data_IF_503885969945
#
_entry.id   IF_503885969945
#
_cell.length_a   1.000
_cell.length_b   1.000
_cell.length_c   1.000
_cell.angle_alpha   90.00
_cell.angle_beta   90.00
_cell.angle_gamma   90.00
#
_symmetry.space_group_name_H-M   'P 1'
#
loop_
_entity.id
_entity.type
_entity.pdbx_description
1 polymer ?
#
# COMPACT_ATOMS: atom_id res chain seq x y z
N UNK A 1 -6.75 7.85 -0.68
CA UNK A 1 -6.26 6.22 0.35
C UNK A 1 -6.86 4.80 -0.48
N UNK A 2 -6.06 4.39 -0.58
CA UNK A 2 -6.42 2.90 -1.11
C UNK A 2 -6.29 1.53 0.11
N UNK A 3 -7.08 1.35 0.92
CA UNK A 3 -6.59 0.25 2.39
C UNK A 3 -7.00 -0.87 1.91
N UNK A 4 -7.12 -1.90 2.68
CA UNK A 4 -7.53 -3.09 2.56
C UNK A 4 -7.65 -4.19 1.82
N UNK A 5 -6.89 -4.10 0.96
CA UNK A 5 -6.25 -5.27 -0.21
C UNK A 5 -6.03 -6.96 0.13
N UNK A 6 -6.73 -7.98 0.39
CA UNK A 6 -6.22 -9.02 0.14
C UNK A 6 -4.94 -9.79 -1.20
N UNK A 7 -4.66 -8.48 -2.18
CA UNK A 7 -3.85 -9.25 -2.90
C UNK A 7 -3.13 -7.65 -3.43
N UNK A 8 -1.77 -7.78 -3.59
CA UNK A 8 -1.18 -6.93 -4.41
C UNK A 8 -1.80 -6.88 -5.66
N UNK A 9 -1.89 -7.85 -6.27
CA UNK A 9 -2.18 -7.57 -8.20
C UNK A 9 -3.53 -6.68 -8.08
N UNK A 10 -4.73 -7.12 -7.29
CA UNK A 10 -6.35 -6.06 -7.55
C UNK A 10 -5.99 -4.68 -7.02
N UNK A 11 -5.10 -4.49 -5.95
CA UNK A 11 -4.43 -3.06 -5.83
C UNK A 11 -3.76 -2.70 -6.59
N UNK A 12 -2.78 -2.91 -7.41
CA UNK A 12 -1.85 -2.42 -8.37
C UNK A 12 -3.02 -2.31 -9.56
N UNK A 13 -3.63 -3.68 -9.68
CA UNK A 13 -4.60 -3.30 -11.21
C UNK A 13 -5.60 -2.01 -10.71
N UNK A 14 -6.25 -1.88 -9.42
CA UNK A 14 -7.04 -0.46 -9.35
C UNK A 14 -6.02 1.02 -9.18
N UNK A 15 -5.18 0.72 -8.95
CA UNK A 15 -4.48 2.27 -8.69
C UNK A 15 -3.91 2.31 -10.11
N UNK A 16 -3.21 1.51 -10.95
CA UNK A 16 -3.26 1.77 -12.45
C UNK A 16 -4.22 2.35 -13.34
N UNK A 17 -5.63 1.69 -13.15
CA UNK A 17 -6.95 2.06 -13.21
C UNK A 17 -7.14 3.72 -12.96
N UNK A 18 -7.10 4.02 -11.47
CA UNK A 18 -6.77 5.61 -11.07
C UNK A 18 -6.09 6.28 -11.88
N UNK A 19 -4.80 6.22 -11.70
CA UNK A 19 -3.65 7.09 -12.32
C UNK A 19 -4.05 7.17 -13.50
N UNK A 20 -4.62 6.53 -14.47
CA UNK A 20 -4.91 6.60 -16.03
C UNK A 20 -6.26 7.41 -16.55
N UNK A 21 -7.16 7.03 -15.59
CA UNK A 21 -8.78 7.49 -15.38
C UNK A 21 -8.78 9.07 -15.09
N UNK A 22 -8.25 9.46 -13.97
CA UNK A 22 -8.45 10.75 -13.12
C UNK A 22 -7.00 11.49 -13.58
N UNK A 23 -7.56 12.15 -14.58
CA UNK A 23 -6.91 13.66 -15.15
C UNK A 23 -6.86 14.85 -13.88
N UNK A 24 -7.36 15.33 -12.84
CA UNK A 24 -7.42 15.97 -11.46
C UNK A 24 -6.60 15.34 -10.74
N UNK A 25 -5.71 13.94 -10.27
CA UNK A 25 -5.28 13.34 -8.79
C UNK A 25 -4.13 14.55 -8.76
N UNK A 26 -4.03 14.74 -7.85
CA UNK A 26 -2.83 15.47 -6.94
C UNK A 26 -2.46 14.48 -5.77
N UNK A 27 -2.90 13.65 -5.27
CA UNK A 27 -2.42 12.97 -4.31
C UNK A 27 -3.03 11.53 -4.76
N UNK A 28 -2.10 10.53 -4.22
CA UNK A 28 -2.80 9.06 -4.08
C UNK A 28 -1.59 8.35 -3.11
N UNK A 29 -2.54 7.94 -1.97
CA UNK A 29 -1.90 7.09 -0.84
C UNK A 29 -2.46 5.93 -0.55
N UNK A 30 -1.32 5.08 -0.91
CA UNK A 30 -1.58 3.28 -0.81
C UNK A 30 -1.23 2.73 0.45
N UNK A 31 -2.05 2.39 1.03
CA UNK A 31 -1.87 1.42 2.37
C UNK A 31 -1.66 0.28 2.15
N UNK A 32 -0.60 -0.35 2.38
CA UNK A 32 -0.53 -1.66 2.64
C UNK A 32 -0.52 -2.35 3.59
N UNK A 33 -0.69 -1.62 4.90
CA UNK A 33 -0.64 -2.51 6.45
C UNK A 33 -2.16 -3.33 6.35
N UNK A 34 -3.21 -3.08 5.69
CA UNK A 34 -4.01 -3.81 5.73
C UNK A 34 -4.92 -3.43 6.86
N UNK A 35 -4.91 -1.93 7.07
CA UNK A 35 -5.34 -1.24 8.44
C UNK A 35 -4.92 -1.69 9.25
N UNK A 36 -3.97 -2.36 10.13
CA UNK A 36 -2.93 -2.96 10.89
C UNK A 36 -2.47 -1.29 11.06
N UNK A 37 -2.58 -0.18 10.61
CA UNK A 37 -1.93 1.21 11.07
C UNK A 37 -1.80 1.32 12.52
N UNK A 38 -0.73 1.35 13.48
CA UNK A 38 -0.14 1.81 14.45
C UNK A 38 -1.00 2.81 15.13
N UNK A 39 -1.46 4.07 13.88
CA UNK A 39 -1.96 5.52 14.29
C UNK A 39 -3.36 5.31 15.30
N UNK A 40 -3.99 4.19 15.56
CA UNK A 40 -5.40 3.99 16.52
C UNK A 40 -4.70 3.16 17.47
N UNK A 41 -3.69 2.52 17.81
CA UNK A 41 -3.79 1.29 18.96
C UNK A 41 -2.38 2.04 19.59
N UNK A 42 -2.27 2.59 20.94
CA UNK A 42 -1.50 2.99 22.23
C UNK A 42 -0.87 1.60 22.55
N UNK A 43 -0.36 0.39 21.47
CA UNK A 43 -0.41 -1.17 22.03
C UNK A 43 1.39 -1.10 21.29
N UNK A 44 2.50 -1.40 22.76
CA UNK A 44 3.91 -1.24 22.43
C UNK A 44 3.96 -1.82 21.80
N UNK A 45 2.96 -3.01 21.02
CA UNK A 45 3.28 -4.15 20.34
C UNK A 45 2.95 -4.59 18.96
N UNK A 46 3.12 -4.48 17.67
CA UNK A 46 2.88 -4.82 16.24
C UNK A 46 1.57 -5.52 16.44
N UNK A 47 0.25 -5.60 15.88
CA UNK A 47 -0.86 -6.54 15.70
C UNK A 47 -0.09 -7.86 14.93
N UNK A 48 -0.20 -9.03 15.96
CA UNK A 48 0.76 -9.89 14.80
C UNK A 48 -0.09 -10.10 13.43
N UNK A 49 0.62 -9.79 12.12
CA UNK A 49 0.20 -9.92 11.05
C UNK A 49 0.54 -11.67 10.67
N UNK A 50 -0.52 -12.25 10.23
CA UNK A 50 0.11 -13.76 9.77
C UNK A 50 0.92 -13.51 8.51
N UNK A 51 2.01 -14.52 8.65
CA UNK A 51 2.95 -14.63 7.96
C UNK A 51 2.65 -14.58 6.30
N UNK A 52 1.44 -15.09 6.00
CA UNK A 52 0.74 -14.80 4.48
C UNK A 52 0.53 -13.06 4.06
N UNK A 53 0.21 -12.35 5.07
CA UNK A 53 -0.25 -10.93 4.81
C UNK A 53 1.51 -10.49 5.05
N UNK A 54 1.91 -10.03 5.75
CA UNK A 54 3.28 -10.08 5.80
C UNK A 54 3.93 -10.73 4.23
N UNK A 55 3.91 -11.48 3.65
CA UNK A 55 4.49 -11.86 1.66
C UNK A 55 3.54 -11.04 1.33
N UNK A 56 2.19 -10.98 1.75
CA UNK A 56 1.72 -10.05 0.26
C UNK A 56 1.51 -8.59 0.51
N UNK A 57 1.86 -7.96 1.70
CA UNK A 57 2.48 -6.45 1.77
C UNK A 57 3.74 -6.58 0.75
N UNK A 58 4.65 -7.42 1.11
CA UNK A 58 5.76 -7.28 0.62
C UNK A 58 6.10 -7.33 -0.99
N UNK A 59 5.29 -7.88 -1.60
CA UNK A 59 4.65 -8.12 -2.88
C UNK A 59 4.11 -7.04 -3.40
N UNK A 60 3.00 -6.80 -2.32
CA UNK A 60 2.84 -5.46 -2.59
C UNK A 60 3.90 -4.06 -3.27
N UNK A 61 4.83 -3.88 -1.77
CA UNK A 61 5.78 -2.85 -2.21
C UNK A 61 6.57 -2.94 -3.34
N UNK A 62 7.15 -4.55 -3.73
CA UNK A 62 7.69 -4.80 -5.02
C UNK A 62 6.94 -3.96 -6.14
N UNK A 63 5.69 -4.28 -6.16
CA UNK A 63 4.93 -4.35 -7.66
C UNK A 63 4.33 -3.17 -7.93
N UNK A 64 4.45 -2.23 -6.65
CA UNK A 64 4.02 -0.90 -6.91
C UNK A 64 5.42 0.15 -7.47
N UNK A 65 6.47 -0.57 -6.96
CA UNK A 65 8.08 0.60 -7.49
C UNK A 65 8.03 -0.34 -8.93
N UNK A 66 7.60 -1.69 -9.21
CA UNK A 66 8.06 -2.03 -10.77
C UNK A 66 6.55 -1.35 -11.34
N UNK A 67 5.66 -0.96 -11.25
CA UNK A 67 4.09 -1.18 -11.90
C UNK A 67 3.79 0.13 -11.81
N UNK A 68 4.28 0.51 -10.33
CA UNK A 68 2.97 1.88 -10.39
C UNK A 68 4.39 2.94 -10.33
N UNK A 69 5.16 3.50 -9.93
CA UNK A 69 6.15 4.56 -9.70
C UNK A 69 5.68 5.17 -11.11
N UNK A 70 6.83 4.66 -11.72
CA UNK A 70 6.89 4.93 -13.66
C UNK A 70 5.36 5.13 -14.09
N UNK A 71 4.50 4.80 -13.55
CA UNK A 71 3.17 5.45 -14.33
C UNK A 71 2.47 6.58 -14.06
N UNK A 72 3.05 6.84 -12.38
CA UNK A 72 2.52 8.35 -11.32
C UNK A 72 2.66 9.63 -12.70
N UNK A 73 1.48 10.21 -12.87
CA UNK A 73 2.06 11.67 -13.39
C UNK A 73 3.17 12.35 -12.73
N UNK A 74 4.02 13.24 -12.78
CA UNK A 74 4.96 14.42 -12.21
C UNK A 74 4.22 14.83 -11.09
N UNK A 75 2.82 15.21 -11.46
CA UNK A 75 2.09 16.02 -10.60
C UNK A 75 1.51 15.72 -9.39
N UNK A 76 1.16 14.48 -9.82
CA UNK A 76 0.58 13.42 -8.24
C UNK A 76 1.82 13.02 -7.29
N UNK A 77 1.34 13.15 -5.81
CA UNK A 77 2.28 13.04 -4.81
C UNK A 77 1.51 11.25 -4.75
N UNK A 78 2.72 10.53 -4.77
CA UNK A 78 2.41 8.98 -4.68
C UNK A 78 3.33 9.00 -3.08
N UNK A 79 2.18 8.28 -2.33
CA UNK A 79 2.36 7.82 -0.86
C UNK A 79 2.48 6.81 -0.60
N UNK A 80 3.10 5.69 0.01
CA UNK A 80 3.22 4.18 0.24
C UNK A 80 3.21 4.38 1.97
N UNK A 81 2.18 3.71 2.48
CA UNK A 81 2.11 2.83 3.88
C UNK A 81 2.61 1.77 3.61
N UNK A 82 4.28 1.62 3.95
CA UNK A 82 4.43 -0.09 4.34
C UNK A 82 4.30 -0.38 5.59
N UNK A 83 4.16 -1.69 5.77
CA UNK A 83 4.05 -2.47 7.11
C UNK A 83 5.77 -2.36 8.29
N UNK A 84 5.64 -2.01 9.16
CA UNK A 84 6.58 -2.19 10.50
C UNK A 84 7.83 -2.97 9.93
N UNK A 85 8.85 -2.71 9.80
CA UNK A 85 10.06 -3.61 9.29
C UNK A 85 10.35 -4.08 11.21
N UNK A 86 9.70 -4.24 12.03
CA UNK A 86 9.63 -5.03 13.27
C UNK A 86 8.80 -5.66 13.49
N UNK A 87 7.27 -5.83 12.54
CA UNK A 87 6.26 -6.60 12.57
C UNK A 87 7.51 -8.01 11.99
N UNK A 88 7.11 -8.96 12.92
CA UNK A 88 7.33 -10.51 12.91
C UNK A 88 6.09 -11.59 13.26
N UNK A 89 6.14 -12.63 12.56
CA UNK A 89 4.90 -13.26 12.74
C UNK A 89 5.34 -13.98 14.42
#
# INVERSE_FOLDING_TARGET
MITSFCSAKSMIALTIYIINKTKSLECLTLDITRGHDRRFVKVDRCLQLSKDVLVEAEKAVDAIRIYVEGRVPPPVDLKVIEPCSKCIY
#
